data_IF_771312088974
#
_entry.id   IF_771312088974
#
_cell.length_a   1.000
_cell.length_b   1.000
_cell.length_c   1.000
_cell.angle_alpha   90.00
_cell.angle_beta   90.00
_cell.angle_gamma   90.00
#
_symmetry.space_group_name_H-M   'P 1'
#
loop_
_entity.id
_entity.type
_entity.pdbx_description
1 polymer ?
#
# COMPACT_ATOMS: atom_id res chain seq x y z
N UNK A 1 -14.13 -8.85 9.57
CA UNK A 1 -14.00 -7.79 10.75
C UNK A 1 -12.84 -8.41 11.76
N UNK A 2 -12.54 -9.48 11.97
CA UNK A 2 -11.84 -10.08 13.21
C UNK A 2 -9.86 -9.56 12.81
N UNK A 3 -9.98 -9.44 11.61
CA UNK A 3 -8.12 -9.02 10.46
C UNK A 3 -7.64 -7.52 11.44
N UNK A 4 -8.78 -6.92 11.34
CA UNK A 4 -8.91 -5.13 11.58
C UNK A 4 -8.39 -5.52 13.71
N UNK A 5 -9.27 -6.18 14.40
CA UNK A 5 -9.02 -6.47 15.68
C UNK A 5 -8.07 -7.08 15.85
N UNK A 6 -7.25 -8.21 14.85
CA UNK A 6 -6.55 -8.85 15.66
C UNK A 6 -5.30 -7.90 15.09
N UNK A 7 -4.93 -7.01 13.99
CA UNK A 7 -4.03 -5.65 14.31
C UNK A 7 -4.00 -4.56 14.75
N UNK A 8 -5.09 -4.64 15.82
CA UNK A 8 -4.91 -3.26 16.66
C UNK A 8 -4.69 -4.05 18.02
N UNK A 9 -4.72 -5.31 18.35
CA UNK A 9 -4.27 -6.29 19.76
C UNK A 9 -2.95 -6.22 19.19
N UNK A 10 -2.05 -6.36 18.64
CA UNK A 10 -0.80 -6.92 18.51
C UNK A 10 -0.16 -5.37 18.53
N UNK A 11 -0.49 -4.12 17.83
CA UNK A 11 0.05 -3.21 18.38
C UNK A 11 -0.19 -2.77 19.64
N UNK A 12 -1.58 -2.97 20.18
CA UNK A 12 -1.80 -2.76 21.75
C UNK A 12 -0.92 -3.74 23.11
N UNK A 13 -0.05 -4.86 22.27
CA UNK A 13 0.35 -5.71 22.89
C UNK A 13 1.74 -5.27 22.80
N UNK A 14 2.31 -4.53 21.71
CA UNK A 14 3.57 -3.84 21.87
C UNK A 14 4.08 -2.47 22.57
N UNK A 15 2.82 -1.79 22.75
CA UNK A 15 2.65 -0.53 23.39
C UNK A 15 2.91 -1.25 24.96
N UNK A 16 1.75 -1.83 25.37
CA UNK A 16 1.85 -2.52 26.54
C UNK A 16 3.14 -3.53 26.78
N UNK A 17 3.79 -4.03 26.02
CA UNK A 17 5.44 -4.36 26.12
C UNK A 17 5.92 -3.33 26.26
N UNK A 18 6.10 -2.45 25.70
CA UNK A 18 7.29 -1.15 25.65
C UNK A 18 7.22 0.01 27.12
N UNK A 19 5.83 0.11 27.39
CA UNK A 19 5.76 0.46 28.50
C UNK A 19 6.14 -0.12 29.70
N UNK A 20 5.67 -1.63 29.90
CA UNK A 20 6.63 -2.58 31.02
C UNK A 20 7.79 -2.31 30.64
N UNK A 21 8.66 -2.28 29.59
CA UNK A 21 10.06 -2.80 29.34
C UNK A 21 10.58 -0.95 30.09
N UNK A 22 10.17 0.12 29.30
CA UNK A 22 10.43 1.43 30.23
C UNK A 22 10.79 1.34 31.85
N UNK A 23 9.08 1.16 32.19
CA UNK A 23 9.21 1.15 33.54
C UNK A 23 10.19 -0.07 34.07
N UNK A 24 10.53 -0.96 33.50
CA UNK A 24 11.27 -1.90 34.46
C UNK A 24 12.50 -1.40 34.35
N UNK A 25 13.10 -0.94 33.17
CA UNK A 25 14.69 -0.22 32.68
C UNK A 25 14.48 0.96 33.74
N UNK A 26 13.66 2.08 33.90
CA UNK A 26 13.66 3.17 34.53
C UNK A 26 13.79 2.68 36.03
N UNK A 27 13.15 1.78 36.64
CA UNK A 27 13.27 0.83 38.18
C UNK A 27 15.07 0.40 38.45
N UNK A 28 15.54 0.15 37.35
CA UNK A 28 16.82 -1.06 37.29
C UNK A 28 18.19 0.52 37.38
N UNK A 29 17.30 1.16 36.71
CA UNK A 29 18.25 2.44 36.40
C UNK A 29 19.19 3.23 37.56
N UNK A 30 18.18 3.23 38.41
CA UNK A 30 19.22 4.03 39.86
C UNK A 30 19.78 3.11 40.81
N UNK A 31 19.12 1.82 41.14
CA UNK A 31 20.38 1.19 41.97
C UNK A 31 21.32 0.67 40.87
N UNK A 32 21.95 0.92 39.74
CA UNK A 32 22.84 0.72 38.86
C UNK A 32 23.47 2.20 39.13
N UNK A 33 23.02 3.12 38.98
CA UNK A 33 24.39 4.48 39.11
C UNK A 33 24.26 4.04 40.50
N UNK A 34 23.86 4.60 41.26
CA UNK A 34 23.84 4.58 42.87
C UNK A 34 25.15 3.69 43.27
N UNK A 35 25.27 2.34 42.56
CA UNK A 35 25.87 1.10 43.59
C UNK A 35 27.68 1.40 42.92
N UNK A 36 27.41 2.00 41.68
CA UNK A 36 29.13 2.32 40.95
C UNK A 36 29.41 3.83 40.80
N UNK A 37 28.51 5.16 41.03
CA UNK A 37 29.01 6.19 41.10
C UNK A 37 28.12 7.20 42.00
N UNK A 38 29.25 7.27 43.15
CA UNK A 38 28.31 8.35 44.38
C UNK A 38 28.62 9.57 43.55
N UNK A 39 28.78 9.95 42.69
CA UNK A 39 28.53 11.14 42.24
C UNK A 39 27.16 11.23 41.46
N UNK A 40 26.18 10.42 41.31
CA UNK A 40 25.24 10.45 40.55
C UNK A 40 23.87 11.62 41.17
N UNK A 41 23.07 11.78 39.92
CA UNK A 41 21.87 12.51 40.17
C UNK A 41 20.46 11.43 40.46
N UNK A 42 20.70 10.08 40.23
CA UNK A 42 19.52 9.83 40.50
C UNK A 42 19.18 9.09 42.04
N UNK A 43 18.88 9.50 42.77
CA UNK A 43 18.31 9.54 44.06
C UNK A 43 17.54 8.62 44.67
N UNK A 44 16.38 8.59 43.82
CA UNK A 44 15.04 7.66 43.93
C UNK A 44 15.42 7.10 42.51
N UNK A 45 13.91 6.01 42.76
CA UNK A 45 13.38 5.46 41.85
C UNK A 45 12.33 6.09 40.94
N UNK A 46 12.21 7.64 41.02
CA UNK A 46 11.01 7.87 40.64
C UNK A 46 12.03 8.78 39.45
N UNK A 47 13.18 9.34 39.43
CA UNK A 47 14.41 9.91 38.51
C UNK A 47 14.55 9.01 38.01
N UNK A 48 14.90 7.48 37.88
CA UNK A 48 14.80 6.63 36.93
C UNK A 48 13.71 6.29 36.37
N UNK A 49 12.91 6.04 36.63
CA UNK A 49 11.23 6.42 35.90
C UNK A 49 11.01 7.46 35.10
N UNK A 50 11.76 9.14 35.53
CA UNK A 50 11.15 10.24 34.43
C UNK A 50 12.43 10.13 33.57
N UNK A 51 13.84 9.46 33.34
CA UNK A 51 14.76 9.04 32.94
C UNK A 51 14.15 8.23 31.79
N UNK A 52 13.92 6.90 32.37
CA UNK A 52 13.57 5.86 30.86
C UNK A 52 12.64 6.66 30.14
N UNK A 53 11.33 7.47 30.68
CA UNK A 53 10.05 8.09 29.91
C UNK A 53 10.92 9.00 28.93
N UNK A 54 11.76 9.88 29.76
CA UNK A 54 11.86 11.12 28.86
C UNK A 54 13.01 10.50 27.26
N UNK A 55 14.14 9.51 27.75
CA UNK A 55 14.55 8.70 26.97
C UNK A 55 14.05 8.11 26.11
N UNK A 56 13.05 7.04 26.39
CA UNK A 56 12.07 5.96 24.82
C UNK A 56 11.26 7.39 24.48
N UNK A 57 10.44 8.67 24.83
CA UNK A 57 10.34 9.57 23.96
C UNK A 57 10.61 10.33 23.42
N UNK A 58 12.13 9.94 23.52
CA UNK A 58 13.09 10.71 22.28
C UNK A 58 13.16 12.55 22.91
N UNK A 59 12.44 12.93 24.15
CA UNK A 59 12.84 14.17 24.77
C UNK A 59 13.78 14.63 25.35
N UNK A 60 14.42 13.60 26.26
CA UNK A 60 15.82 13.79 26.70
C UNK A 60 16.34 15.08 27.53
N UNK A 61 15.82 15.54 28.75
CA UNK A 61 15.75 16.90 29.36
C UNK A 61 17.45 17.00 29.44
N UNK A 62 18.17 16.15 29.48
CA UNK A 62 19.50 15.63 30.04
C UNK A 62 20.14 16.38 32.13
N UNK A 63 18.38 16.30 32.46
CA UNK A 63 19.03 16.68 34.10
C UNK A 63 19.51 15.40 34.46
N UNK A 64 18.96 14.18 33.83
CA UNK A 64 19.39 12.75 34.63
C UNK A 64 19.97 12.36 33.67
N UNK A 65 21.30 11.74 33.69
CA UNK A 65 22.30 11.22 32.28
C UNK A 65 22.93 10.23 33.14
N UNK A 66 23.02 8.71 32.22
CA UNK A 66 23.89 7.87 32.65
C UNK A 66 25.47 8.18 32.85
N UNK A 67 26.43 8.07 34.27
CA UNK A 67 27.36 8.07 34.35
C UNK A 67 28.01 6.88 34.06
N UNK A 68 27.56 5.56 33.99
CA UNK A 68 28.44 4.20 34.30
C UNK A 68 28.30 3.86 33.08
N UNK A 69 29.12 3.22 32.45
CA UNK A 69 29.28 2.52 31.51
C UNK A 69 27.73 1.02 31.13
N UNK A 70 27.53 0.40 32.20
CA UNK A 70 26.13 -0.17 31.97
C UNK A 70 25.00 0.72 32.07
N UNK A 71 24.54 1.56 32.87
CA UNK A 71 23.53 2.84 32.30
C UNK A 71 23.69 3.36 30.98
N UNK A 72 24.78 3.54 30.42
CA UNK A 72 24.63 3.98 28.91
C UNK A 72 24.35 2.99 28.05
N UNK A 73 24.55 1.91 28.15
CA UNK A 73 23.93 0.83 27.45
C UNK A 73 22.92 0.95 27.58
N UNK A 74 22.23 0.99 28.65
CA UNK A 74 20.44 0.55 28.91
C UNK A 74 19.91 2.09 28.41
N UNK A 75 20.80 2.83 28.52
CA UNK A 75 20.34 4.51 27.69
C UNK A 75 20.26 4.10 26.21
N UNK A 76 21.33 3.85 25.27
CA UNK A 76 20.99 3.08 24.28
C UNK A 76 20.42 2.18 23.56
N UNK A 77 19.83 1.01 24.43
CA UNK A 77 19.12 0.45 24.29
C UNK A 77 17.34 0.88 24.35
N UNK A 78 17.25 1.82 25.45
CA UNK A 78 16.04 2.80 25.06
C UNK A 78 15.77 3.39 24.23
N UNK A 79 16.62 4.15 23.70
CA UNK A 79 16.93 4.85 22.35
C UNK A 79 16.41 4.56 21.18
N UNK A 80 17.02 3.62 20.86
CA UNK A 80 16.86 2.82 19.55
C UNK A 80 15.60 2.05 19.54
N UNK A 81 14.89 1.67 21.23
CA UNK A 81 13.48 1.02 21.11
C UNK A 81 12.46 1.95 20.64
N UNK A 82 12.85 3.29 21.09
CA UNK A 82 11.65 4.46 21.40
C UNK A 82 11.99 4.66 20.11
N UNK A 83 12.62 4.97 19.25
CA UNK A 83 13.00 5.30 17.81
C UNK A 83 12.19 4.69 16.98
N UNK A 84 12.71 3.78 17.07
CA UNK A 84 11.93 2.32 16.28
C UNK A 84 10.79 2.29 16.04
N UNK A 85 9.92 2.27 17.60
CA UNK A 85 8.47 2.06 17.88
C UNK A 85 7.81 3.41 17.32
N UNK A 86 8.47 4.64 17.56
CA UNK A 86 7.38 6.14 16.76
C UNK A 86 8.09 6.11 15.41
N UNK A 87 8.83 5.12 14.49
CA UNK A 87 8.75 5.33 13.09
C UNK A 87 7.55 3.83 12.39
N UNK A 88 7.50 3.09 13.67
CA UNK A 88 6.54 1.51 13.50
C UNK A 88 5.09 2.31 13.79
N UNK A 89 5.09 3.23 14.52
CA UNK A 89 3.69 4.25 14.75
C UNK A 89 3.24 5.23 13.39
N UNK A 90 4.26 5.94 13.25
CA UNK A 90 4.03 6.70 11.33
C UNK A 90 3.63 5.74 10.80
N UNK A 91 4.49 4.58 10.40
CA UNK A 91 4.33 4.13 9.52
C UNK A 91 3.03 2.98 9.49
N UNK A 92 2.66 2.66 10.56
CA UNK A 92 0.74 2.27 10.74
C UNK A 92 -0.41 3.47 10.60
N UNK A 93 0.40 4.13 10.65
CA UNK A 93 -0.62 5.58 10.46
C UNK A 93 -0.98 5.78 9.37
N UNK A 94 -0.13 6.10 8.44
CA UNK A 94 0.57 6.42 6.93
C UNK A 94 -0.54 5.17 6.12
N UNK A 95 0.05 3.60 6.71
CA UNK A 95 -1.01 2.86 5.80
C UNK A 95 -2.01 2.49 5.74
N UNK A 96 -2.61 3.02 6.83
CA UNK A 96 -4.26 3.06 6.95
C UNK A 96 -4.90 4.42 6.73
N UNK A 97 -4.31 5.28 6.55
CA UNK A 97 -5.16 6.21 5.83
C UNK A 97 -4.41 6.27 4.08
N UNK A 98 -3.42 6.08 3.29
CA UNK A 98 -3.26 5.35 2.11
C UNK A 98 -4.66 4.38 1.76
N UNK A 99 -4.51 3.34 3.01
CA UNK A 99 -5.90 2.58 2.30
C UNK A 99 -7.11 3.14 2.43
N UNK A 100 -7.36 3.89 3.16
CA UNK A 100 -8.99 4.63 3.04
C UNK A 100 -9.05 5.39 1.71
N UNK A 101 -7.82 6.06 1.43
CA UNK A 101 -7.70 6.47 -0.03
C UNK A 101 -7.80 5.85 -1.22
N UNK A 102 -7.09 4.62 -1.09
CA UNK A 102 -6.84 3.98 -2.73
C UNK A 102 -8.26 2.83 -2.53
N UNK A 103 -8.66 2.73 -1.16
CA UNK A 103 -10.47 2.27 -1.19
C UNK A 103 -10.99 3.28 -1.93
N UNK A 104 -11.09 4.07 -1.82
CA UNK A 104 -11.74 5.30 -2.23
C UNK A 104 -11.70 5.62 -3.63
N UNK A 105 -10.26 5.59 -4.32
CA UNK A 105 -10.25 5.95 -5.59
C UNK A 105 -10.79 4.83 -6.14
N UNK A 106 -10.02 3.20 -6.08
CA UNK A 106 -11.30 2.18 -6.65
C UNK A 106 -12.33 1.62 -6.82
N UNK A 107 -13.15 2.48 -5.79
CA UNK A 107 -14.63 2.59 -5.58
C UNK A 107 -14.71 3.33 -7.46
N UNK A 108 -14.45 4.67 -6.87
CA UNK A 108 -14.51 6.11 -7.99
C UNK A 108 -14.04 5.11 -9.83
N UNK A 109 -12.77 4.24 -9.55
CA UNK A 109 -12.22 4.06 -11.10
C UNK A 109 -13.17 2.40 -11.36
N UNK A 110 -13.88 2.14 -10.81
CA UNK A 110 -14.39 0.91 -10.72
C UNK A 110 -16.33 1.54 -12.03
N UNK A 111 -16.98 2.27 -10.30
CA UNK A 111 -17.50 3.06 -11.02
C UNK A 111 -17.26 3.60 -12.60
N UNK A 112 -16.71 4.21 -13.09
CA UNK A 112 -16.11 4.58 -14.46
C UNK A 112 -16.00 3.50 -15.25
N UNK A 113 -15.30 1.95 -14.94
CA UNK A 113 -15.15 1.04 -16.31
C UNK A 113 -16.48 0.06 -16.34
N UNK A 114 -17.24 0.39 -15.18
CA UNK A 114 -18.61 -0.18 -15.36
C UNK A 114 -19.66 0.82 -16.45
N UNK A 115 -19.83 2.33 -16.39
CA UNK A 115 -19.97 3.27 -17.66
C UNK A 115 -19.59 2.77 -18.87
N UNK A 116 -18.10 2.81 -18.98
CA UNK A 116 -17.31 2.50 -20.16
C UNK A 116 -17.94 0.99 -20.93
N UNK A 117 -18.02 -0.12 -19.62
CA UNK A 117 -18.46 -1.26 -20.64
C UNK A 117 -20.24 -1.18 -21.26
N UNK A 118 -21.12 -0.40 -20.43
CA UNK A 118 -22.36 0.12 -20.83
C UNK A 118 -22.67 1.16 -21.80
N UNK A 119 -21.44 1.99 -22.37
CA UNK A 119 -21.33 2.53 -23.49
C UNK A 119 -20.57 1.29 -24.83
N UNK A 120 -19.80 0.73 -24.35
CA UNK A 120 -19.35 -0.16 -24.87
C UNK A 120 -20.45 -1.00 -26.15
N UNK A 121 -21.23 -1.91 -25.03
CA UNK A 121 -22.38 -2.79 -24.97
C UNK A 121 -23.19 -1.60 -25.88
N UNK A 122 -23.84 -0.39 -26.07
CA UNK A 122 -24.26 -0.03 -26.56
C UNK A 122 -23.78 0.45 -28.37
N UNK A 123 -22.56 0.47 -28.33
CA UNK A 123 -21.91 0.44 -29.51
C UNK A 123 -21.95 -0.35 -30.27
N UNK A 124 -22.17 -1.45 -29.75
CA UNK A 124 -21.96 -3.08 -30.67
C UNK A 124 -23.52 -3.64 -30.94
N UNK A 125 -24.50 -3.23 -29.88
CA UNK A 125 -25.82 -3.64 -30.15
C UNK A 125 -26.30 -2.61 -31.60
N UNK A 126 -25.91 -1.02 -31.29
CA UNK A 126 -26.12 -0.20 -32.53
C UNK A 126 -25.15 -0.52 -33.90
N UNK A 127 -23.82 -1.34 -34.13
CA UNK A 127 -23.52 -1.63 -35.31
C UNK A 127 -24.23 -2.85 -35.54
N UNK A 128 -24.59 -3.99 -34.67
CA UNK A 128 -24.98 -5.46 -34.99
C UNK A 128 -26.13 -4.83 -35.84
N UNK A 129 -27.11 -3.90 -35.35
CA UNK A 129 -28.18 -3.74 -35.82
C UNK A 129 -28.15 -2.80 -37.22
N UNK A 130 -26.97 -2.31 -37.81
CA UNK A 130 -26.93 -1.65 -38.55
C UNK A 130 -26.32 -2.46 -39.70
N UNK A 131 -25.57 -3.50 -39.36
CA UNK A 131 -24.62 -4.14 -40.55
C UNK A 131 -26.04 -5.31 -40.42
N UNK A 132 -26.78 -6.15 -40.23
CA UNK A 132 -27.97 -6.57 -40.34
C UNK A 132 -28.68 -6.07 -41.28
N UNK A 133 -29.41 -4.97 -40.92
CA UNK A 133 -29.75 -4.40 -41.89
C UNK A 133 -29.52 -4.21 -43.36
N UNK A 134 -28.03 -3.91 -43.43
CA UNK A 134 -26.91 -3.52 -44.84
C UNK A 134 -27.26 -4.81 -45.27
N UNK A 135 -26.89 -6.08 -44.71
CA UNK A 135 -26.89 -7.16 -45.30
C UNK A 135 -28.16 -7.88 -45.68
N UNK A 136 -29.41 -7.25 -45.11
CA UNK A 136 -30.52 -7.09 -45.75
C UNK A 136 -30.84 -6.42 -46.37
N UNK A 137 -30.52 -5.52 -46.77
CA UNK A 137 -30.90 -4.35 -48.06
C UNK A 137 -29.76 -4.73 -49.01
N UNK A 138 -28.95 -5.05 -49.25
CA UNK A 138 -27.85 -6.18 -49.92
C UNK A 138 -28.26 -7.67 -50.37
N UNK A 139 -29.30 -8.10 -49.76
CA UNK A 139 -30.02 -9.42 -50.11
C UNK A 139 -31.23 -9.21 -51.28
N UNK A 140 -31.88 -8.27 -50.96
CA UNK A 140 -32.86 -7.50 -51.43
C UNK A 140 -32.78 -6.87 -52.50
N UNK A 141 -32.06 -6.35 -53.26
CA UNK A 141 -31.41 -5.44 -54.44
C UNK A 141 -30.25 -6.92 -55.37
N UNK A 142 -30.50 -7.75 -55.44
CA UNK A 142 -29.78 -8.85 -56.03
C UNK A 142 -31.22 -9.52 -57.17
N UNK A 143 -31.48 -8.58 -58.26
CA UNK A 143 -32.60 -8.71 -59.45
C UNK A 143 -31.76 -10.74 -60.12
N UNK A 144 -33.10 -10.87 -60.21
CA UNK A 144 -33.04 -12.52 -60.91
C UNK A 144 -32.48 -12.30 -62.76
N UNK A 145 -31.31 -12.74 -63.15
CA UNK A 145 -31.11 -12.81 -64.45
C UNK A 145 -30.20 -13.66 -64.40
N UNK A 146 -30.66 -14.99 -65.02
CA UNK A 146 -29.89 -16.23 -65.99
C UNK A 146 -29.28 -15.46 -66.71
N UNK A 147 -27.48 -16.04 -66.64
CA UNK A 147 -26.67 -16.03 -67.65
C UNK A 147 -26.54 -17.19 -68.66
N UNK A 148 -27.49 -17.19 -69.42
CA UNK A 148 -27.20 -18.04 -70.74
C UNK A 148 -26.61 -17.22 -71.83
N UNK A 149 -25.14 -17.95 -71.69
CA UNK A 149 -24.13 -18.15 -72.73
C UNK A 149 -23.03 -16.84 -72.91
N UNK A 150 -21.84 -16.87 -73.67
CA UNK A 150 -20.72 -16.27 -74.04
C UNK A 150 -20.74 -14.61 -73.28
N UNK A 151 -19.55 -14.13 -73.37
CA UNK A 151 -18.21 -14.55 -74.39
C UNK A 151 -16.88 -13.73 -73.59
N UNK A 152 -15.92 -14.42 -73.32
CA UNK A 152 -14.32 -13.87 -73.18
C UNK A 152 -14.06 -12.56 -73.27
N UNK A 153 -13.80 -12.70 -71.90
CA UNK A 153 -11.82 -12.41 -71.43
C UNK A 153 -11.25 -12.18 -70.59
N UNK A 154 -9.84 -12.51 -70.27
CA UNK A 154 -9.28 -12.70 -69.26
C UNK A 154 -7.67 -11.50 -70.17
N UNK A 155 -6.68 -11.15 -69.31
CA UNK A 155 -6.49 -11.19 -68.16
C UNK A 155 -6.27 -9.63 -67.57
N UNK A 156 -5.54 -8.78 -66.52
CA UNK A 156 -4.37 -9.16 -66.25
C UNK A 156 -4.06 -8.34 -64.54
N UNK A 157 -3.72 -8.94 -63.66
CA UNK A 157 -2.78 -9.09 -62.40
C UNK A 157 -2.91 -7.26 -61.66
N UNK A 158 -3.31 -7.86 -60.62
CA UNK A 158 -2.74 -6.80 -59.58
C UNK A 158 -2.05 -8.17 -58.37
N UNK A 159 -0.86 -8.39 -58.48
CA UNK A 159 -0.23 -9.22 -57.58
C UNK A 159 -0.11 -8.82 -56.35
N UNK A 160 -0.31 -10.03 -55.54
CA UNK A 160 -0.10 -9.82 -54.01
C UNK A 160 1.17 -9.72 -53.72
N UNK A 161 1.48 -8.86 -52.66
CA UNK A 161 2.34 -8.49 -52.19
C UNK A 161 2.90 -9.24 -50.85
N UNK A 162 2.99 -10.44 -51.15
CA UNK A 162 3.73 -11.26 -50.06
C UNK A 162 4.84 -10.55 -49.53
N UNK A 163 4.88 -10.79 -48.30
CA UNK A 163 5.63 -10.25 -47.22
C UNK A 163 6.19 -11.83 -46.89
N UNK A 164 7.61 -11.27 -47.28
CA UNK A 164 8.92 -12.58 -46.86
C UNK A 164 9.36 -12.27 -45.50
N UNK A 165 9.48 -13.30 -44.86
CA UNK A 165 9.72 -13.41 -43.46
C UNK A 165 11.51 -14.28 -43.55
N UNK A 166 12.24 -13.24 -43.38
CA UNK A 166 13.30 -13.97 -42.99
C UNK A 166 14.37 -13.49 -41.95
N UNK A 167 14.53 -13.87 -40.94
CA UNK A 167 15.99 -13.79 -40.50
C UNK A 167 15.83 -12.41 -38.88
#
# INVERSE_FOLDING_TARGET
MFDGVFRGYRLLVVVLFLIILTVTFGIVMTPLEQGLDPTTKFATIEDGLWFAVTTVTGVGFGDYVPKTTQGRIIGVVLETIGVTFFGLVIAFLTINLLRKEQQFYWQRTMERFDEMDKRLERIEHGQSFSLNHQVQTKKSVSPSTSPSQAKVSLPPSLKLRRVNKKQ
#
